data_IF_820084019619
#
_entry.id   IF_820084019619
#
_cell.length_a   1.000
_cell.length_b   1.000
_cell.length_c   1.000
_cell.angle_alpha   90.00
_cell.angle_beta   90.00
_cell.angle_gamma   90.00
#
_symmetry.space_group_name_H-M   'P 1'
#
loop_
_entity.id
_entity.type
_entity.pdbx_description
1 polymer ?
#
# COMPACT_ATOMS: atom_id res chain seq x y z
N UNK A 1 -6.96 -77.30 -29.82
CA UNK A 1 -5.59 -76.72 -30.27
C UNK A 1 -5.96 -75.20 -30.21
N UNK A 2 -5.07 -74.77 -29.12
CA UNK A 2 -5.79 -73.14 -28.50
C UNK A 2 -5.78 -72.12 -29.22
N UNK A 3 -6.87 -71.51 -29.14
CA UNK A 3 -6.96 -69.98 -29.18
C UNK A 3 -6.17 -68.93 -28.57
N UNK A 4 -5.65 -68.49 -28.88
CA UNK A 4 -4.69 -67.14 -28.82
C UNK A 4 -5.54 -66.25 -28.47
N UNK A 5 -5.85 -65.75 -26.99
CA UNK A 5 -6.53 -64.99 -26.57
C UNK A 5 -5.60 -63.46 -26.48
N UNK A 6 -5.93 -62.85 -27.42
CA UNK A 6 -5.00 -61.54 -27.47
C UNK A 6 -5.27 -60.40 -26.32
N UNK A 7 -4.97 -60.20 -24.95
CA UNK A 7 -5.36 -59.92 -23.93
C UNK A 7 -5.06 -58.27 -24.87
N UNK A 8 -5.67 -57.26 -24.90
CA UNK A 8 -5.43 -55.71 -25.54
C UNK A 8 -5.34 -55.34 -24.10
N UNK A 9 -3.73 -55.26 -23.27
CA UNK A 9 -3.38 -54.40 -22.07
C UNK A 9 -3.77 -53.26 -22.12
N UNK A 10 -4.97 -52.28 -21.73
CA UNK A 10 -4.97 -50.77 -21.50
C UNK A 10 -3.43 -50.88 -20.66
N UNK A 11 -2.65 -49.80 -21.13
CA UNK A 11 -1.78 -49.24 -20.63
C UNK A 11 -2.54 -48.08 -19.71
N UNK A 12 -2.86 -48.08 -18.37
CA UNK A 12 -3.21 -47.12 -17.53
C UNK A 12 -1.85 -46.33 -17.27
N UNK A 13 -2.11 -45.19 -17.97
CA UNK A 13 -0.78 -44.38 -17.37
C UNK A 13 -1.35 -43.70 -16.12
N UNK A 14 -0.26 -44.68 -14.81
CA UNK A 14 -0.53 -43.38 -13.58
C UNK A 14 0.43 -42.75 -14.11
N UNK A 15 0.04 -41.50 -14.45
CA UNK A 15 0.24 -39.90 -14.24
C UNK A 15 0.59 -40.10 -12.36
N UNK A 16 1.76 -40.40 -11.98
CA UNK A 16 2.67 -40.08 -10.43
C UNK A 16 2.51 -38.43 -11.17
N UNK A 17 1.65 -38.29 -10.31
CA UNK A 17 1.92 -36.56 -9.80
C UNK A 17 2.22 -36.38 -8.67
N UNK A 18 3.94 -36.54 -9.33
CA UNK A 18 5.27 -36.08 -7.99
C UNK A 18 3.65 -34.42 -7.89
N UNK A 19 3.11 -34.69 -6.09
CA UNK A 19 2.92 -33.73 -5.68
C UNK A 19 4.22 -33.13 -5.32
N UNK A 20 3.79 -31.33 -6.19
CA UNK A 20 5.13 -31.13 -6.08
C UNK A 20 4.94 -30.76 -4.45
N UNK A 21 6.36 -31.68 -3.38
CA UNK A 21 6.51 -31.28 -2.53
C UNK A 21 6.68 -29.54 -2.25
N UNK A 22 5.57 -29.33 -1.46
CA UNK A 22 6.19 -27.74 -0.33
C UNK A 22 7.54 -27.77 -0.25
N UNK A 23 8.26 -26.78 -1.54
CA UNK A 23 9.76 -26.69 -1.24
C UNK A 23 9.51 -25.69 0.39
N UNK A 24 9.50 -26.42 1.72
CA UNK A 24 9.82 -26.00 2.94
C UNK A 24 10.98 -24.84 3.02
N UNK A 25 10.65 -24.12 2.31
CA UNK A 25 11.43 -22.77 2.58
C UNK A 25 11.30 -22.28 4.20
N UNK A 26 12.19 -21.74 4.81
CA UNK A 26 11.46 -20.91 5.96
C UNK A 26 10.52 -20.23 6.16
N UNK A 27 10.44 -19.59 7.21
CA UNK A 27 8.91 -19.36 7.36
C UNK A 27 9.06 -18.27 6.54
N UNK A 28 8.03 -18.02 5.23
CA UNK A 28 7.91 -16.95 4.49
C UNK A 28 7.14 -16.25 5.37
N UNK A 29 7.71 -15.25 6.22
CA UNK A 29 6.76 -14.16 6.52
C UNK A 29 5.93 -13.52 5.54
N UNK A 30 4.68 -13.99 5.49
CA UNK A 30 3.41 -13.57 4.70
C UNK A 30 2.53 -14.98 4.71
N UNK A 31 2.16 -15.92 5.25
CA UNK A 31 1.34 -17.33 4.02
C UNK A 31 0.30 -16.76 5.27
N UNK A 32 0.16 -16.04 6.44
CA UNK A 32 -1.16 -15.65 6.82
C UNK A 32 -1.15 -13.85 6.81
N UNK A 33 -0.69 -13.46 5.73
CA UNK A 33 -0.38 -11.82 5.29
C UNK A 33 -1.50 -11.46 4.98
N UNK A 34 -2.50 -10.76 5.74
CA UNK A 34 -3.92 -9.88 5.10
C UNK A 34 -3.40 -9.23 3.77
N UNK A 35 -2.05 -8.64 3.65
CA UNK A 35 -2.12 -7.83 2.49
C UNK A 35 -1.76 -8.49 1.08
N UNK A 36 -1.72 -9.57 0.45
CA UNK A 36 -1.30 -10.29 -0.22
C UNK A 36 -2.98 -10.53 -0.78
N UNK A 37 -3.09 -10.38 -2.08
CA UNK A 37 -3.36 -10.29 -3.42
C UNK A 37 -4.72 -9.06 -3.49
N UNK A 38 -3.91 -8.22 -2.41
CA UNK A 38 -4.32 -6.53 -2.46
C UNK A 38 -3.70 -5.89 -3.82
N UNK A 39 -4.26 -4.38 -3.37
CA UNK A 39 -3.41 -3.77 -5.04
C UNK A 39 -1.88 -3.20 -4.19
N UNK A 40 -1.56 -3.11 -3.01
CA UNK A 40 -0.56 -3.14 -2.43
C UNK A 40 0.43 -4.58 -2.02
N UNK A 41 -0.26 -5.85 -2.60
CA UNK A 41 0.43 -6.86 -2.58
C UNK A 41 2.11 -7.12 -3.71
N UNK A 42 2.56 -6.23 -3.72
CA UNK A 42 4.29 -6.02 -4.18
C UNK A 42 4.77 -7.09 -5.02
N UNK A 43 4.63 -8.13 -4.42
CA UNK A 43 5.32 -9.29 -4.66
C UNK A 43 4.14 -10.07 -5.85
N UNK A 44 4.81 -10.31 -7.12
CA UNK A 44 4.33 -11.15 -7.88
C UNK A 44 2.47 -10.88 -8.26
N UNK A 45 2.48 -9.64 -8.23
CA UNK A 45 1.30 -9.11 -8.17
C UNK A 45 0.52 -9.57 -9.83
N UNK A 46 1.14 -9.74 -10.99
CA UNK A 46 0.77 -10.27 -12.28
C UNK A 46 0.55 -11.70 -12.23
N UNK A 47 1.53 -12.56 -11.83
CA UNK A 47 1.23 -13.93 -11.11
C UNK A 47 0.26 -14.61 -10.43
N UNK A 48 -0.30 -13.92 -9.49
CA UNK A 48 -1.56 -14.17 -8.47
C UNK A 48 -2.75 -13.31 -9.09
N UNK A 49 -2.57 -12.17 -9.91
CA UNK A 49 -3.65 -11.80 -10.48
C UNK A 49 -4.13 -12.44 -12.10
N UNK A 50 -2.66 -13.06 -12.48
CA UNK A 50 -3.09 -13.95 -13.76
C UNK A 50 -3.13 -12.66 -14.83
N UNK A 51 -2.19 -11.73 -15.22
CA UNK A 51 -1.93 -10.84 -15.88
C UNK A 51 -0.38 -11.11 -15.91
N UNK A 52 0.05 -11.12 -17.57
CA UNK A 52 1.01 -11.50 -17.70
C UNK A 52 1.92 -10.05 -18.46
N UNK A 53 1.60 -8.32 -17.60
CA UNK A 53 1.63 -7.58 -17.94
C UNK A 53 2.99 -6.90 -17.22
N UNK A 54 4.14 -6.69 -17.78
CA UNK A 54 5.81 -6.69 -17.50
C UNK A 54 6.30 -7.21 -15.97
N UNK A 55 5.98 -8.74 -15.64
CA UNK A 55 6.69 -9.42 -14.76
C UNK A 55 7.98 -9.36 -14.26
N UNK A 56 8.27 -8.24 -13.16
CA UNK A 56 9.85 -8.28 -12.69
C UNK A 56 10.08 -7.10 -13.51
N UNK A 57 9.81 -6.11 -14.27
CA UNK A 57 10.62 -5.21 -14.66
C UNK A 57 9.99 -3.72 -14.57
N UNK A 58 8.94 -3.72 -13.75
CA UNK A 58 8.29 -2.55 -13.21
C UNK A 58 8.87 -1.52 -12.51
N UNK A 59 9.32 -2.58 -11.06
CA UNK A 59 9.21 -2.42 -10.19
C UNK A 59 10.44 -3.40 -9.43
N UNK A 60 11.07 -3.14 -8.71
CA UNK A 60 12.09 -4.77 -7.94
C UNK A 60 11.45 -5.34 -7.18
N UNK A 61 11.42 -6.85 -7.38
CA UNK A 61 11.02 -7.46 -6.65
C UNK A 61 11.48 -7.85 -4.97
N UNK A 62 11.31 -7.39 -4.20
CA UNK A 62 11.90 -7.68 -2.48
C UNK A 62 11.74 -9.29 -2.20
N UNK A 63 10.92 -10.03 -2.63
CA UNK A 63 10.48 -11.20 -2.19
C UNK A 63 9.37 -11.57 -0.71
N UNK A 64 9.01 -10.32 -0.53
CA UNK A 64 7.74 -10.58 0.80
C UNK A 64 6.66 -8.76 0.33
N UNK A 65 5.99 -8.43 0.64
CA UNK A 65 5.19 -7.15 0.41
C UNK A 65 5.39 -6.35 1.33
N UNK A 66 5.43 -6.87 2.75
CA UNK A 66 5.58 -5.74 3.72
C UNK A 66 7.08 -4.55 3.65
N UNK A 67 8.16 -5.10 3.07
CA UNK A 67 9.23 -4.05 2.91
C UNK A 67 8.96 -3.12 2.07
N UNK A 68 8.02 -3.12 0.97
CA UNK A 68 7.71 -1.91 0.75
C UNK A 68 7.19 -0.82 1.41
N UNK A 69 6.66 -1.13 3.09
CA UNK A 69 6.39 -0.23 3.58
C UNK A 69 7.16 -0.18 4.80
N UNK A 70 7.68 -1.65 5.85
CA UNK A 70 8.25 -1.61 6.92
C UNK A 70 9.59 -2.04 6.97
N UNK A 71 10.16 -1.59 7.99
CA UNK A 71 11.42 -1.72 8.11
C UNK A 71 11.80 -3.74 8.01
N UNK A 72 12.47 -4.04 7.12
CA UNK A 72 13.04 -5.03 7.05
C UNK A 72 13.17 -5.86 8.81
N UNK A 73 13.16 -7.00 8.88
CA UNK A 73 13.13 -7.82 10.24
C UNK A 73 14.74 -7.62 10.57
N UNK A 74 15.28 -7.95 9.49
CA UNK A 74 16.74 -8.04 9.54
C UNK A 74 17.50 -6.49 9.50
N UNK A 75 16.99 -5.73 9.73
CA UNK A 75 17.42 -4.49 9.98
C UNK A 75 17.02 -4.22 11.37
N UNK A 76 16.21 -4.89 11.82
CA UNK A 76 15.55 -4.62 13.02
C UNK A 76 16.22 -3.46 14.28
N UNK A 77 15.98 -2.33 14.58
CA UNK A 77 16.64 -1.11 15.29
C UNK A 77 17.61 -0.10 13.95
N UNK A 78 17.61 -0.59 13.29
CA UNK A 78 17.87 0.77 12.00
C UNK A 78 16.98 1.76 12.40
N UNK A 79 17.36 3.23 11.95
CA UNK A 79 16.71 4.31 12.13
C UNK A 79 16.39 4.92 10.53
N UNK A 80 15.85 4.56 9.56
CA UNK A 80 15.73 5.17 7.90
C UNK A 80 16.12 6.53 8.35
N UNK A 81 15.76 7.24 9.27
CA UNK A 81 15.64 8.86 9.24
C UNK A 81 17.80 9.22 8.90
N UNK A 82 18.52 8.43 9.38
CA UNK A 82 19.69 8.58 9.51
C UNK A 82 20.30 8.48 7.89
N UNK A 83 19.52 7.68 6.77
CA UNK A 83 19.81 7.82 5.29
C UNK A 83 18.66 8.44 4.85
N UNK A 84 17.59 9.52 5.72
CA UNK A 84 16.62 10.29 4.83
C UNK A 84 15.67 9.18 4.46
N UNK A 85 15.26 8.37 4.91
CA UNK A 85 14.26 7.78 5.06
C UNK A 85 12.94 8.03 6.28
N UNK A 86 11.49 7.95 6.31
CA UNK A 86 10.79 8.43 6.45
C UNK A 86 10.83 7.87 8.40
N UNK A 87 10.81 8.13 9.19
CA UNK A 87 10.50 7.74 10.90
C UNK A 87 9.73 5.96 10.66
N UNK A 88 10.15 5.61 11.49
CA UNK A 88 9.46 3.99 11.64
C UNK A 88 9.00 3.57 9.76
N UNK A 89 9.41 3.51 8.77
CA UNK A 89 9.28 3.28 7.63
C UNK A 89 10.10 3.07 6.80
N UNK A 90 10.06 2.20 6.01
CA UNK A 90 11.02 1.66 4.82
C UNK A 90 11.26 2.44 3.77
N UNK A 91 10.66 3.81 3.65
CA UNK A 91 10.55 4.68 2.57
C UNK A 91 11.28 5.97 2.70
N UNK A 92 12.08 6.58 1.62
CA UNK A 92 12.37 7.82 1.52
C UNK A 92 11.65 8.67 1.69
N UNK A 93 11.91 10.04 2.40
CA UNK A 93 11.10 11.46 2.44
C UNK A 93 10.94 12.15 1.27
N UNK A 94 9.56 12.04 0.96
CA UNK A 94 9.49 12.82 -0.56
C UNK A 94 9.99 14.27 -0.15
N UNK A 95 9.65 15.06 -1.72
CA UNK A 95 9.99 16.45 -1.86
C UNK A 95 8.99 17.23 -0.80
N UNK A 96 9.21 17.13 0.59
CA UNK A 96 7.95 17.79 1.04
C UNK A 96 7.84 19.47 0.89
N UNK A 97 9.06 19.81 0.62
CA UNK A 97 8.60 21.41 -0.32
C UNK A 97 7.75 22.10 -1.60
N UNK A 98 7.14 20.93 -2.34
CA UNK A 98 6.72 21.15 -3.13
C UNK A 98 5.20 20.63 -2.95
N UNK A 99 4.80 20.24 -1.79
CA UNK A 99 3.93 19.74 -1.63
C UNK A 99 3.18 21.74 -1.53
N UNK A 100 1.67 21.12 -1.91
CA UNK A 100 0.66 22.19 -1.56
C UNK A 100 -0.65 21.98 -0.93
N UNK A 101 -0.35 22.19 0.09
CA UNK A 101 -1.35 21.66 1.04
C UNK A 101 -2.80 22.57 1.67
N UNK A 102 -3.63 22.38 2.02
CA UNK A 102 -5.02 22.34 1.85
C UNK A 102 -4.94 23.87 1.79
N UNK A 103 -5.80 24.89 1.27
CA UNK A 103 -5.67 26.07 1.04
C UNK A 103 -4.65 26.71 2.15
N UNK A 104 -3.48 27.15 1.40
CA UNK A 104 -2.28 27.81 1.44
C UNK A 104 -3.03 29.96 1.93
N UNK A 105 -4.77 29.84 1.88
CA UNK A 105 -5.55 30.96 1.90
C UNK A 105 -6.54 30.85 2.29
N UNK A 106 -6.75 30.38 3.06
CA UNK A 106 -8.06 30.16 4.41
C UNK A 106 -9.14 28.75 3.29
N UNK A 107 -9.15 27.80 3.48
CA UNK A 107 -10.35 26.86 3.52
C UNK A 107 -10.64 27.79 4.36
N UNK A 108 -12.01 28.30 4.13
CA UNK A 108 -13.25 28.67 5.02
C UNK A 108 -14.02 27.53 5.70
N UNK A 109 -13.62 26.61 5.67
CA UNK A 109 -14.21 25.22 6.21
C UNK A 109 -13.20 25.01 7.15
N UNK A 110 -12.37 24.77 7.10
CA UNK A 110 -10.43 24.16 7.90
C UNK A 110 -10.14 25.31 9.42
N UNK A 111 -10.42 24.84 10.15
CA UNK A 111 -9.76 25.54 11.16
C UNK A 111 -8.85 25.70 11.68
N UNK A 112 -8.49 24.37 11.36
CA UNK A 112 -6.28 24.27 11.39
C UNK A 112 -6.01 24.70 9.94
N UNK A 113 -4.44 24.78 10.00
CA UNK A 113 -3.97 25.31 9.09
C UNK A 113 -2.10 24.29 9.18
N UNK A 114 -2.46 22.50 8.78
CA UNK A 114 -1.45 21.92 8.70
C UNK A 114 -1.12 22.28 7.27
N UNK A 115 0.90 22.23 7.67
CA UNK A 115 1.75 23.23 6.46
C UNK A 115 2.47 21.76 6.78
N UNK A 116 2.64 20.53 7.11
CA UNK A 116 3.54 19.74 7.55
C UNK A 116 3.02 18.38 7.49
N UNK A 117 3.72 17.42 6.60
CA UNK A 117 2.85 16.13 6.58
C UNK A 117 3.78 15.06 7.84
N UNK A 118 3.20 14.38 8.11
CA UNK A 118 2.64 13.80 9.33
C UNK A 118 3.71 11.68 8.19
N UNK A 119 4.42 11.27 9.57
CA UNK A 119 5.10 10.11 8.36
C UNK A 119 4.41 9.55 8.51
N UNK A 120 2.76 9.01 8.89
CA UNK A 120 2.19 7.81 8.23
C UNK A 120 1.18 8.88 7.22
N UNK A 121 1.37 9.81 6.74
CA UNK A 121 0.71 10.48 5.50
C UNK A 121 1.54 10.20 4.50
N UNK A 122 2.96 11.04 4.77
CA UNK A 122 4.06 10.47 4.15
C UNK A 122 4.55 9.40 3.49
N UNK A 123 3.99 8.63 4.04
CA UNK A 123 4.56 6.95 3.75
C UNK A 123 3.62 6.48 2.85
N UNK A 124 2.31 6.78 2.47
CA UNK A 124 1.43 6.60 1.42
C UNK A 124 1.74 7.60 0.52
N UNK A 125 1.96 8.98 0.73
CA UNK A 125 2.33 10.05 -0.58
C UNK A 125 3.46 9.66 -1.08
N UNK A 126 4.89 8.92 -0.14
CA UNK A 126 6.21 8.34 -0.96
C UNK A 126 5.62 7.66 -1.98
N UNK A 127 4.68 7.22 -2.03
CA UNK A 127 4.34 6.21 -4.09
C UNK A 127 2.87 6.99 -4.43
N UNK A 128 2.01 7.47 -3.43
CA UNK A 128 0.61 8.42 -4.21
C UNK A 128 0.99 9.60 -4.47
N UNK A 129 2.38 10.45 -4.61
CA UNK A 129 2.87 11.63 -5.14
C UNK A 129 3.37 11.77 -6.35
N UNK A 130 3.83 10.36 -6.96
CA UNK A 130 4.49 10.47 -8.20
C UNK A 130 5.76 10.74 -8.48
N UNK A 131 6.25 11.34 -7.23
CA UNK A 131 8.02 11.84 -7.22
C UNK A 131 9.07 10.65 -7.58
N UNK A 132 8.98 9.78 -6.92
CA UNK A 132 9.31 8.79 -6.56
C UNK A 132 9.08 7.24 -7.13
N UNK A 133 9.56 6.25 -7.33
CA UNK A 133 9.67 4.92 -8.01
C UNK A 133 8.77 4.32 -6.64
N UNK A 134 7.76 3.27 -6.91
CA UNK A 134 6.88 2.51 -5.81
C UNK A 134 8.37 1.59 -5.54
N UNK A 135 9.15 0.94 -5.89
CA UNK A 135 10.29 0.23 -5.18
C UNK A 135 11.08 0.84 -4.70
N UNK A 136 11.25 1.85 -4.29
CA UNK A 136 12.51 3.09 -3.42
C UNK A 136 12.21 2.77 -2.09
N UNK A 137 13.14 2.05 -1.40
CA UNK A 137 12.93 1.64 -0.29
C UNK A 137 14.79 2.00 0.83
N UNK A 138 14.66 2.48 1.70
CA UNK A 138 15.62 2.35 2.37
C UNK A 138 17.18 1.57 2.66
N UNK A 139 15.69 0.53 3.29
CA UNK A 139 16.47 -0.86 3.34
C UNK A 139 16.11 -2.30 2.35
N UNK A 140 17.02 -2.82 1.51
CA UNK A 140 16.52 -3.83 1.10
C UNK A 140 17.21 -5.45 1.51
N UNK A 141 15.95 -6.11 1.64
CA UNK A 141 16.39 -7.76 2.29
C UNK A 141 17.74 -7.83 1.88
N UNK A 142 18.17 -8.87 2.95
CA UNK A 142 19.63 -9.76 2.06
C UNK A 142 19.42 -10.79 1.18
N UNK A 143 18.32 -11.23 0.99
CA UNK A 143 17.55 -12.00 0.06
C UNK A 143 18.10 -11.48 -1.36
N UNK A 144 17.54 -10.13 -1.36
CA UNK A 144 17.45 -9.50 -2.90
C UNK A 144 19.25 -9.32 -3.72
N UNK A 145 19.59 -9.69 -4.61
CA UNK A 145 20.41 -9.93 -5.42
C UNK A 145 19.96 -8.45 -6.98
N UNK A 146 20.99 -7.82 -6.47
CA UNK A 146 20.70 -6.27 -7.17
C UNK A 146 21.39 -6.94 -8.72
N UNK A 147 22.34 -7.79 -9.14
CA UNK A 147 22.75 -8.08 -10.12
C UNK A 147 21.37 -8.74 -11.12
N UNK A 148 20.45 -9.23 -10.66
CA UNK A 148 19.59 -9.65 -11.16
C UNK A 148 18.72 -9.08 -11.49
N UNK A 149 18.31 -8.02 -10.94
CA UNK A 149 17.39 -6.84 -11.16
C UNK A 149 17.69 -5.72 -12.34
N UNK A 150 16.18 -6.32 -13.36
CA UNK A 150 15.80 -5.49 -14.92
C UNK A 150 14.97 -4.10 -14.25
N UNK A 151 14.65 -3.91 -13.22
CA UNK A 151 13.61 -3.16 -12.72
C UNK A 151 13.57 -1.44 -13.34
N UNK A 152 13.18 -1.39 -14.02
CA UNK A 152 13.11 0.60 -14.63
C UNK A 152 12.33 1.16 -13.32
N UNK A 153 12.26 1.31 -12.36
CA UNK A 153 11.90 1.69 -10.67
C UNK A 153 11.03 2.87 -11.55
N UNK A 154 9.85 2.38 -11.67
CA UNK A 154 8.75 3.04 -12.43
C UNK A 154 8.16 4.00 -11.02
N UNK A 155 7.03 4.97 -11.40
CA UNK A 155 6.51 5.90 -10.41
C UNK A 155 5.08 6.26 -10.76
N UNK A 156 4.60 5.80 -9.65
CA UNK A 156 2.86 5.51 -9.41
C UNK A 156 2.75 7.02 -9.67
N UNK A 157 2.77 7.81 -11.58
CA UNK A 157 2.36 9.05 -12.13
C UNK A 157 1.42 9.08 -12.93
N UNK A 158 0.66 9.34 -13.48
CA UNK A 158 -0.03 9.66 -14.51
C UNK A 158 0.14 10.34 -15.95
N UNK A 159 1.25 10.71 -15.76
CA UNK A 159 2.41 11.25 -16.58
C UNK A 159 2.45 10.23 -18.18
N UNK A 160 2.83 10.60 -19.64
CA UNK A 160 3.02 9.57 -20.63
C UNK A 160 4.00 9.67 -20.89
N UNK A 161 5.47 8.82 -20.17
CA UNK A 161 6.54 9.02 -20.07
C UNK A 161 6.82 7.65 -19.22
N UNK A 162 8.34 6.96 -20.26
CA UNK A 162 8.39 5.95 -20.00
C UNK A 162 9.25 5.20 -18.35
N UNK A 163 9.09 6.37 -17.30
CA UNK A 163 9.64 6.16 -15.94
C UNK A 163 7.84 6.41 -15.48
N UNK A 164 6.82 6.32 -16.05
CA UNK A 164 5.54 6.51 -15.30
C UNK A 164 4.78 5.60 -15.67
N UNK A 165 3.77 4.60 -14.64
CA UNK A 165 3.14 3.71 -15.05
C UNK A 165 1.82 4.09 -15.65
N UNK A 166 2.04 5.60 -15.65
CA UNK A 166 0.42 6.29 -16.48
C UNK A 166 0.66 6.11 -18.13
N UNK A 167 2.26 6.11 -18.57
CA UNK A 167 1.76 5.09 -19.98
C UNK A 167 1.29 4.18 -20.82
N UNK A 168 1.18 3.25 -19.29
CA UNK A 168 0.42 2.26 -19.88
C UNK A 168 -0.93 2.16 -19.08
N UNK A 169 -0.87 2.99 -17.99
CA UNK A 169 -2.41 2.57 -17.02
C UNK A 169 -2.87 3.83 -17.20
N UNK A 170 -3.51 4.32 -18.72
CA UNK A 170 -4.08 5.91 -19.06
C UNK A 170 -5.52 5.26 -19.35
N UNK A 171 -6.22 4.09 -19.20
CA UNK A 171 -7.87 3.74 -19.72
C UNK A 171 -7.92 3.29 -20.25
N UNK A 172 -6.71 3.16 -21.36
CA UNK A 172 -6.88 2.58 -23.30
C UNK A 172 -6.12 1.37 -23.26
N UNK A 173 -4.89 1.34 -22.83
CA UNK A 173 -3.72 0.26 -22.79
C UNK A 173 -4.13 -0.21 -21.73
N UNK A 174 -3.75 -0.02 -20.52
CA UNK A 174 -4.86 -1.18 -19.34
C UNK A 174 -5.49 -0.27 -18.13
N UNK A 175 -5.92 -0.42 -17.37
CA UNK A 175 -7.17 0.39 -16.28
C UNK A 175 -5.94 1.90 -15.71
N UNK A 176 -7.17 2.26 -15.51
CA UNK A 176 -7.02 3.49 -15.19
C UNK A 176 -6.21 4.24 -13.96
N UNK A 177 -5.05 4.07 -13.71
CA UNK A 177 -4.76 4.64 -12.12
C UNK A 177 -4.50 6.17 -12.00
N UNK A 178 -5.22 7.51 -12.49
CA UNK A 178 -4.80 8.34 -12.60
C UNK A 178 -5.82 9.05 -11.32
N UNK A 179 -7.05 8.31 -11.07
CA UNK A 179 -7.25 8.21 -10.31
C UNK A 179 -7.02 8.35 -8.41
N UNK A 180 -5.49 7.55 -9.00
CA UNK A 180 -4.99 7.12 -7.42
C UNK A 180 -3.75 7.41 -7.30
N UNK A 181 -2.90 8.76 -7.95
CA UNK A 181 -1.93 9.48 -8.57
C UNK A 181 -2.76 10.49 -8.11
N UNK A 182 -2.53 10.91 -6.19
CA UNK A 182 -2.40 12.43 -5.72
C UNK A 182 -1.67 13.54 -6.09
N UNK A 183 -0.77 12.80 -6.26
CA UNK A 183 0.60 14.14 -6.96
C UNK A 183 0.77 15.12 -5.19
N UNK A 184 1.63 16.46 -5.46
CA UNK A 184 1.79 16.97 -4.92
C UNK A 184 0.74 18.37 -4.30
N UNK A 185 -0.28 18.28 -5.03
CA UNK A 185 -1.08 19.32 -5.27
C UNK A 185 -2.28 18.45 -3.90
N UNK A 186 -2.22 18.90 -2.66
CA UNK A 186 -3.10 17.95 -1.96
C UNK A 186 -4.72 18.94 -1.52
N UNK A 187 -4.77 20.24 -2.35
CA UNK A 187 -5.57 21.19 -2.17
C UNK A 187 -7.21 21.09 -2.34
N UNK A 188 -7.33 19.58 -3.31
CA UNK A 188 -8.71 19.54 -3.34
C UNK A 188 -8.77 17.85 -2.78
N UNK A 189 -8.31 17.53 -1.84
CA UNK A 189 -7.95 16.31 -1.09
C UNK A 189 -8.54 16.40 0.26
N UNK A 190 -9.14 15.45 1.20
CA UNK A 190 -9.37 15.27 2.27
C UNK A 190 -8.25 15.79 3.10
N UNK A 191 -8.19 16.54 4.69
CA UNK A 191 -7.15 17.27 5.12
C UNK A 191 -6.67 16.29 6.20
N UNK A 192 -5.45 15.62 6.11
CA UNK A 192 -4.80 15.13 6.48
C UNK A 192 -3.80 15.63 7.26
N UNK A 193 -2.93 15.01 7.82
CA UNK A 193 -1.41 15.61 8.66
C UNK A 193 -1.97 16.44 9.65
N UNK A 194 -3.25 16.15 10.26
CA UNK A 194 -4.52 17.54 11.19
C UNK A 194 -4.57 17.31 12.47
N UNK A 195 -4.26 17.77 13.43
CA UNK A 195 -5.31 17.00 14.49
C UNK A 195 -6.78 17.02 14.52
N UNK A 196 -7.38 16.25 14.67
CA UNK A 196 -8.76 16.24 14.36
C UNK A 196 -9.73 17.18 15.57
N UNK A 197 -10.37 17.88 14.83
CA UNK A 197 -10.72 19.09 15.91
C UNK A 197 -12.12 18.62 16.92
N UNK A 198 -12.23 17.49 17.06
CA UNK A 198 -13.12 16.87 18.18
C UNK A 198 -12.38 16.61 19.34
N UNK A 199 -11.33 16.51 19.03
CA UNK A 199 -10.19 16.35 20.60
C UNK A 199 -9.46 17.91 20.54
N UNK A 200 -9.49 18.24 22.31
CA UNK A 200 -8.81 19.09 22.83
C UNK A 200 -9.32 20.82 22.14
N UNK A 201 -9.60 20.72 20.79
CA UNK A 201 -10.39 22.09 20.61
C UNK A 201 -11.71 22.05 20.92
N UNK A 202 -12.47 20.72 21.08
CA UNK A 202 -13.64 20.74 21.55
C UNK A 202 -15.05 21.10 20.71
N UNK A 203 -14.57 21.32 18.92
CA UNK A 203 -15.77 21.28 18.18
C UNK A 203 -16.73 20.80 18.22
N UNK A 204 -17.99 21.57 18.32
CA UNK A 204 -19.37 21.15 18.78
C UNK A 204 -19.98 20.44 17.69
N UNK A 205 -19.20 20.67 16.53
CA UNK A 205 -19.67 20.09 14.87
C UNK A 205 -19.06 18.70 14.86
N UNK A 206 -18.06 18.48 15.44
CA UNK A 206 -17.31 17.14 15.59
C UNK A 206 -17.69 15.61 16.43
N UNK A 207 -18.36 14.75 16.18
CA UNK A 207 -18.02 13.71 17.12
C UNK A 207 -16.82 13.55 17.73
N UNK A 208 -16.97 13.50 19.48
CA UNK A 208 -15.81 12.58 19.82
C UNK A 208 -15.54 11.43 20.20
N UNK A 209 -14.13 11.27 19.84
CA UNK A 209 -13.66 9.77 19.62
C UNK A 209 -13.82 9.08 20.71
N UNK A 210 -14.71 7.62 20.55
CA UNK A 210 -15.54 7.02 21.65
C UNK A 210 -14.10 6.32 22.59
N UNK A 211 -13.27 5.42 21.89
CA UNK A 211 -12.58 4.12 22.91
C UNK A 211 -11.40 4.55 22.27
N UNK A 212 -11.01 3.71 22.84
CA UNK A 212 -8.87 3.88 22.56
C UNK A 212 -8.73 1.93 22.03
N UNK A 213 -7.74 1.66 21.30
CA UNK A 213 -7.25 0.61 20.61
C UNK A 213 -5.99 0.44 21.84
N UNK A 214 -5.11 -1.03 21.49
CA UNK A 214 -4.29 -1.60 22.31
C UNK A 214 -3.04 -0.63 22.38
N UNK A 215 -3.11 0.44 21.02
CA UNK A 215 -2.18 1.08 20.74
C UNK A 215 -2.36 1.87 21.06
N UNK A 216 -2.98 1.87 22.12
CA UNK A 216 -3.94 4.16 22.84
C UNK A 216 -4.30 4.85 21.39
N UNK A 217 -4.96 4.49 20.54
CA UNK A 217 -5.29 5.36 19.61
C UNK A 217 -6.59 5.35 19.63
N UNK A 218 -6.93 6.44 18.90
CA UNK A 218 -8.70 6.78 19.11
C UNK A 218 -9.27 6.22 17.90
N UNK A 219 -10.68 4.93 18.60
CA UNK A 219 -11.12 4.36 17.33
C UNK A 219 -12.91 4.97 17.47
N UNK A 220 -13.20 5.24 16.49
CA UNK A 220 -14.97 4.70 16.12
C UNK A 220 -15.40 3.87 16.33
N UNK A 221 -16.82 3.62 16.19
CA UNK A 221 -17.18 2.44 16.35
C UNK A 221 -17.91 1.89 14.97
N UNK A 222 -17.38 2.36 13.93
CA UNK A 222 -17.44 1.96 12.40
C UNK A 222 -15.86 1.60 12.02
N UNK A 223 -14.75 1.60 13.38
CA UNK A 223 -13.79 1.44 12.70
C UNK A 223 -12.32 1.90 12.15
N UNK A 224 -12.90 3.67 12.55
CA UNK A 224 -12.30 4.70 11.88
C UNK A 224 -11.17 5.11 12.85
N UNK A 225 -9.95 5.54 12.65
CA UNK A 225 -9.20 5.69 13.56
C UNK A 225 -8.18 6.80 13.32
N UNK A 226 -8.09 7.48 14.89
CA UNK A 226 -7.21 8.56 14.64
C UNK A 226 -6.08 7.88 15.11
N UNK A 227 -4.70 8.50 14.61
CA UNK A 227 -3.19 8.09 14.99
C UNK A 227 -2.54 9.26 15.99
N UNK A 228 -2.41 9.42 16.69
CA UNK A 228 -1.72 10.23 18.04
C UNK A 228 -2.50 11.70 17.82
N UNK A 229 -4.20 11.28 17.67
CA UNK A 229 -5.10 12.31 17.82
C UNK A 229 -5.21 13.19 16.32
N UNK A 230 -4.01 12.63 15.19
CA UNK A 230 -4.22 13.12 13.99
C UNK A 230 -5.08 12.52 12.90
N UNK A 231 -5.66 13.11 11.64
CA UNK A 231 -6.44 12.63 10.74
C UNK A 231 -5.40 12.25 9.87
N UNK A 232 -5.33 11.01 9.40
CA UNK A 232 -4.17 10.72 8.50
C UNK A 232 -4.39 9.83 7.52
N UNK A 233 -4.27 9.20 6.49
CA UNK A 233 -4.46 8.26 5.10
C UNK A 233 -5.03 7.09 5.60
N UNK A 234 -3.94 6.52 6.86
CA UNK A 234 -5.14 5.18 7.69
C UNK A 234 -6.07 5.51 8.54
N UNK A 235 -6.48 6.90 8.80
CA UNK A 235 -7.59 6.94 9.59
C UNK A 235 -8.69 6.41 8.96
N UNK A 236 -8.65 6.66 7.57
CA UNK A 236 -9.77 6.02 6.35
C UNK A 236 -9.59 4.54 5.72
N UNK A 237 -8.20 4.38 5.58
CA UNK A 237 -7.60 3.22 5.03
C UNK A 237 -7.39 2.22 5.81
N UNK A 238 -7.10 1.10 5.75
CA UNK A 238 -6.58 -0.09 6.49
C UNK A 238 -5.78 -0.96 5.45
N UNK A 239 -4.44 -0.68 4.84
CA UNK A 239 -3.63 -1.44 4.08
C UNK A 239 -3.51 -2.72 4.14
N UNK A 240 -3.75 -3.44 5.69
CA UNK A 240 -3.75 -4.61 6.20
C UNK A 240 -5.35 -5.41 6.36
N UNK A 241 -6.29 -4.96 5.30
CA UNK A 241 -7.06 -5.57 5.29
C UNK A 241 -7.77 -5.79 3.97
N UNK A 242 -7.46 -6.57 2.91
CA UNK A 242 -7.48 -6.51 1.20
C UNK A 242 -9.01 -7.26 1.23
N UNK A 243 -9.53 -7.45 1.65
CA UNK A 243 -11.04 -7.32 1.65
C UNK A 243 -11.82 -6.50 1.12
N UNK A 244 -11.46 -5.43 1.30
CA UNK A 244 -11.46 -3.91 1.01
C UNK A 244 -10.88 -3.41 -0.07
N UNK A 245 -11.71 -3.30 -1.68
CA UNK A 245 -10.78 -2.82 -2.39
C UNK A 245 -10.19 -1.64 -2.58
N UNK A 246 -10.87 -0.38 -1.75
CA UNK A 246 -10.36 0.70 -1.48
C UNK A 246 -9.81 1.05 0.22
N UNK A 247 -9.41 -0.40 -0.01
CA UNK A 247 -8.90 -0.25 1.62
C UNK A 247 -9.89 0.39 3.07
N UNK A 248 -11.07 0.85 2.55
CA UNK A 248 -11.82 1.52 3.75
C UNK A 248 -12.18 0.69 5.08
N UNK A 249 -12.01 1.71 5.89
CA UNK A 249 -12.67 0.93 7.39
C UNK A 249 -13.95 0.87 7.55
N UNK A 250 -14.27 2.01 7.08
CA UNK A 250 -15.89 1.78 6.83
C UNK A 250 -16.43 2.41 5.23
N UNK A 251 -17.75 1.85 5.07
CA UNK A 251 -18.10 2.55 3.73
C UNK A 251 -18.13 4.37 3.07
N UNK A 252 -17.92 4.82 2.06
CA UNK A 252 -17.81 5.86 1.65
C UNK A 252 -18.70 6.90 2.40
N UNK A 253 -20.32 6.14 2.42
CA UNK A 253 -21.16 7.13 2.38
C UNK A 253 -21.33 7.33 3.96
N UNK A 254 -20.50 6.94 4.47
CA UNK A 254 -20.77 7.19 6.25
C UNK A 254 -19.27 7.77 6.61
N UNK A 255 -18.50 7.80 5.85
CA UNK A 255 -17.39 8.36 6.53
C UNK A 255 -17.23 9.94 6.95
N UNK A 256 -18.08 10.75 6.32
CA UNK A 256 -18.16 12.59 6.50
C UNK A 256 -18.81 12.00 7.99
N UNK A 257 -19.72 11.26 8.02
CA UNK A 257 -20.58 11.57 9.30
C UNK A 257 -19.60 10.73 10.42
N UNK A 258 -18.82 9.73 10.47
CA UNK A 258 -18.10 9.47 11.25
C UNK A 258 -17.34 10.93 12.25
N UNK A 259 -17.13 11.75 11.80
CA UNK A 259 -16.50 12.95 12.27
C UNK A 259 -17.40 14.41 12.70
N UNK A 260 -18.13 14.17 11.67
CA UNK A 260 -18.74 15.75 10.95
C UNK A 260 -20.18 15.47 11.70
N UNK A 261 -20.68 16.04 12.23
CA UNK A 261 -21.96 16.45 13.03
C UNK A 261 -22.64 17.99 12.05
N UNK A 262 -23.47 17.04 11.22
CA UNK A 262 -24.41 18.03 10.25
C UNK A 262 -25.71 18.65 11.12
#
# INVERSE_FOLDING_TARGET
MAMKLVALLFGICLSLHAGAEAIVGDPILGADDPILGSKHDFTGLNERAGVVAMPGVAFSDYGYSCVYCHIPPEEAGAQPADFGGIPDWNRFIPAVENYQFYGRFGSHTLDTSPNQLNPISMLCLSCHDGTMAVDMVVFKPITFDPTTDDAMHMRLNASDDIESCGKCHNGVVAHDIAPKVLGEDLRNDHPISMQYAGIGLLDPDFVPPPSLDQDNNRVFANGVKLYNNRVECMTCHNVHDPSKELLLRANAEVLCFTCHIK
#
